data_IF_042842633187
#
_entry.id   IF_042842633187
#
_cell.length_a   1.000
_cell.length_b   1.000
_cell.length_c   1.000
_cell.angle_alpha   90.00
_cell.angle_beta   90.00
_cell.angle_gamma   90.00
#
_symmetry.space_group_name_H-M   'P 1'
#
loop_
_entity.id
_entity.type
_entity.pdbx_description
1 polymer ?
#
# COMPACT_ATOMS: atom_id res chain seq x y z
N UNK A 1 21.64 -16.16 3.97
CA UNK A 1 20.65 -14.97 4.18
C UNK A 1 19.47 -15.57 4.43
N UNK A 2 19.20 -16.06 5.22
CA UNK A 2 17.57 -16.61 5.36
C UNK A 2 16.41 -15.20 5.78
N UNK A 3 15.60 -14.96 4.38
CA UNK A 3 14.85 -14.26 4.66
C UNK A 3 13.80 -15.04 5.96
N UNK A 4 13.16 -14.71 6.91
CA UNK A 4 12.23 -15.00 7.90
C UNK A 4 11.23 -14.12 6.64
N UNK A 5 10.19 -15.45 6.31
CA UNK A 5 9.18 -15.20 5.83
C UNK A 5 8.20 -14.52 6.80
N UNK A 6 8.20 -13.69 7.19
CA UNK A 6 7.06 -12.95 8.41
C UNK A 6 5.64 -12.39 7.87
N UNK A 7 5.13 -13.90 7.52
CA UNK A 7 3.86 -13.37 6.90
C UNK A 7 2.67 -12.34 7.41
N UNK A 8 2.38 -11.06 7.28
CA UNK A 8 1.58 -10.52 7.78
C UNK A 8 0.12 -10.28 6.22
N UNK A 9 -1.17 -10.61 6.73
CA UNK A 9 -2.13 -10.28 6.29
C UNK A 9 -2.91 -8.93 7.18
N UNK A 10 -3.11 -7.78 5.88
CA UNK A 10 -2.95 -6.49 6.32
C UNK A 10 -4.17 -5.81 5.54
N UNK A 11 -4.71 -6.74 4.83
CA UNK A 11 -6.25 -6.31 3.66
C UNK A 11 -7.39 -5.73 4.46
N UNK A 12 -7.92 -6.21 5.54
CA UNK A 12 -8.66 -5.31 6.33
C UNK A 12 -8.76 -3.83 6.75
N UNK A 13 -6.95 -3.52 6.76
CA UNK A 13 -6.86 -1.74 7.21
C UNK A 13 -6.54 -1.18 5.70
N UNK A 14 -5.78 -1.95 4.90
CA UNK A 14 -5.61 -2.05 2.83
C UNK A 14 -7.27 -1.26 2.21
N UNK A 15 -8.35 -2.57 2.85
CA UNK A 15 -9.62 -1.94 2.35
C UNK A 15 -10.62 -1.02 3.13
N UNK A 16 -10.11 -0.54 4.57
CA UNK A 16 -10.83 0.01 5.11
C UNK A 16 -10.23 1.88 4.74
N UNK A 17 -9.19 1.72 4.61
CA UNK A 17 -8.67 3.24 3.79
C UNK A 17 -8.75 3.54 2.51
N UNK A 18 -9.04 2.18 1.68
CA UNK A 18 -9.48 2.32 0.29
C UNK A 18 -11.21 2.75 0.23
N UNK A 19 -11.98 2.02 0.89
CA UNK A 19 -13.39 2.30 1.18
C UNK A 19 -13.58 3.66 1.65
N UNK A 20 -12.52 4.34 2.60
CA UNK A 20 -12.92 5.93 3.52
C UNK A 20 -12.56 6.72 2.20
N UNK A 21 -11.18 6.57 1.34
CA UNK A 21 -11.02 7.39 0.07
C UNK A 21 -12.12 7.93 -0.88
N UNK A 22 -12.75 6.31 -1.35
CA UNK A 22 -13.56 6.26 -2.39
C UNK A 22 -14.96 7.15 -1.72
N UNK A 23 -15.20 7.11 -0.95
CA UNK A 23 -16.19 7.79 -0.23
C UNK A 23 -16.52 8.99 -0.16
N UNK A 24 -14.76 9.55 0.27
CA UNK A 24 -14.71 10.76 0.64
C UNK A 24 -13.57 11.79 -0.89
N UNK A 25 -14.10 11.10 -2.17
CA UNK A 25 -13.38 11.71 -3.32
C UNK A 25 -12.28 11.66 -3.42
N UNK A 26 -11.42 11.21 -2.22
CA UNK A 26 -10.10 11.37 -2.09
C UNK A 26 -8.88 10.42 -2.75
N UNK A 27 -7.96 11.16 -4.27
CA UNK A 27 -7.12 10.33 -4.86
C UNK A 27 -6.24 9.52 -3.62
N UNK A 28 -5.47 8.27 -4.22
CA UNK A 28 -4.87 7.56 -4.15
C UNK A 28 -3.23 6.93 -4.40
N UNK A 29 -2.33 7.21 -4.16
CA UNK A 29 -1.12 7.08 -4.51
C UNK A 29 -1.11 5.16 -3.42
N UNK A 30 -0.64 4.52 -4.45
CA UNK A 30 -0.09 3.54 -3.54
C UNK A 30 1.44 3.08 -3.95
N UNK A 31 1.93 3.07 -2.63
CA UNK A 31 3.42 2.51 -2.09
C UNK A 31 3.58 1.53 -1.95
N UNK A 32 4.83 0.46 -2.75
CA UNK A 32 5.28 -0.63 -2.20
C UNK A 32 6.43 -0.06 -1.77
N UNK A 33 7.87 -1.03 -2.22
CA UNK A 33 8.94 -0.70 -2.20
C UNK A 33 9.52 0.87 -2.52
N UNK A 34 8.47 1.65 -3.41
CA UNK A 34 8.87 2.96 -3.80
C UNK A 34 10.21 3.48 -4.54
N UNK A 35 11.10 2.13 -4.60
CA UNK A 35 12.30 2.42 -4.84
C UNK A 35 11.75 3.27 -6.75
N UNK A 36 11.00 3.64 -7.27
CA UNK A 36 10.95 3.98 -8.81
C UNK A 36 10.30 5.10 -8.10
N UNK A 37 10.12 5.88 -7.59
CA UNK A 37 9.03 7.31 -6.93
C UNK A 37 9.81 8.68 -8.45
N UNK A 38 11.06 8.59 -8.21
CA UNK A 38 11.60 9.15 -9.34
C UNK A 38 11.05 9.04 -10.78
N UNK A 39 10.36 7.69 -11.22
CA UNK A 39 10.24 7.89 -12.37
C UNK A 39 8.76 8.28 -12.58
N UNK A 40 8.33 9.04 -13.79
CA UNK A 40 6.85 9.49 -13.57
C UNK A 40 6.97 11.33 -12.85
N UNK A 41 5.20 11.46 -13.05
CA UNK A 41 4.61 12.50 -12.45
C UNK A 41 4.71 12.28 -11.22
N UNK A 42 5.00 13.80 -10.15
CA UNK A 42 4.61 14.05 -9.21
C UNK A 42 3.14 13.80 -8.79
N UNK A 43 2.86 12.90 -8.12
CA UNK A 43 1.42 12.50 -7.77
C UNK A 43 1.17 13.55 -6.22
N UNK A 44 0.20 14.06 -6.29
CA UNK A 44 -0.80 14.63 -4.97
C UNK A 44 -2.06 13.83 -4.80
N UNK A 45 -1.76 13.00 -4.08
CA UNK A 45 -2.77 11.91 -3.49
C UNK A 45 -2.22 11.34 -2.10
N UNK A 46 -3.04 10.74 -0.81
CA UNK A 46 -2.99 9.98 0.26
C UNK A 46 -2.57 8.52 -0.01
N UNK A 47 -1.86 8.65 0.41
CA UNK A 47 -0.84 7.43 0.17
C UNK A 47 -1.32 6.12 0.72
N UNK A 48 -1.30 5.09 0.33
CA UNK A 48 -1.44 3.71 0.76
C UNK A 48 -0.45 2.97 0.78
N UNK A 49 0.46 2.44 2.21
CA UNK A 49 1.15 1.78 1.74
C UNK A 49 1.14 0.55 2.08
N UNK A 50 1.53 -0.83 1.02
CA UNK A 50 1.31 -2.32 1.06
C UNK A 50 2.46 -2.52 1.32
N UNK A 51 3.16 -2.24 1.98
CA UNK A 51 4.60 -2.83 3.00
C UNK A 51 4.03 -3.68 4.54
N UNK A 52 3.04 -2.96 4.93
CA UNK A 52 2.40 -3.78 5.67
C UNK A 52 2.03 -5.22 5.92
N UNK A 53 0.90 -5.12 4.24
CA UNK A 53 0.53 -6.67 3.67
C UNK A 53 1.54 -7.48 3.03
N UNK A 54 2.32 -8.56 3.61
CA UNK A 54 3.16 -8.99 3.00
C UNK A 54 3.07 -10.86 3.47
N UNK A 55 4.04 -11.37 2.81
CA UNK A 55 4.40 -12.88 2.92
C UNK A 55 3.20 -13.69 1.97
N UNK A 56 3.00 -14.88 1.94
CA UNK A 56 1.96 -15.90 1.57
C UNK A 56 1.30 -15.73 2.28
N UNK A 57 0.11 -14.70 2.11
CA UNK A 57 -1.49 -14.48 2.80
C UNK A 57 -2.48 -15.62 2.17
N UNK A 58 -3.82 -15.56 2.85
CA UNK A 58 -4.76 -16.55 2.94
C UNK A 58 -6.37 -15.57 2.34
#
# INVERSE_FOLDING_TARGET
>A
MQRELNSMDDSAALIAQVEAARAAGTPLRIRGGDSKAFLGRAVVAQTIDTRGHRGIVT
#
